data_IF_319418156152
#
_entry.id   IF_319418156152
#
_cell.length_a   1.000
_cell.length_b   1.000
_cell.length_c   1.000
_cell.angle_alpha   90.00
_cell.angle_beta   90.00
_cell.angle_gamma   90.00
#
_symmetry.space_group_name_H-M   'P 1'
#
loop_
_entity.id
_entity.type
_entity.pdbx_description
1 polymer ?
#
# COMPACT_ATOMS: atom_id res chain seq x y z
N UNK A 1 8.39 -20.10 12.21
CA UNK A 1 9.27 -20.13 10.97
C UNK A 1 10.53 -19.29 10.76
N UNK A 2 11.39 -19.65 9.76
CA UNK A 2 12.09 -19.05 9.42
C UNK A 2 11.55 -17.71 8.37
N UNK A 3 11.70 -16.29 9.22
CA UNK A 3 10.79 -15.44 8.08
C UNK A 3 12.12 -15.32 6.50
N UNK A 4 11.35 -15.01 5.14
CA UNK A 4 12.09 -14.48 3.72
C UNK A 4 12.77 -13.50 4.13
N UNK A 5 13.84 -13.40 3.52
CA UNK A 5 15.03 -12.03 4.21
C UNK A 5 14.71 -11.52 3.12
N UNK A 6 13.78 -11.30 2.29
CA UNK A 6 13.49 -10.55 1.08
C UNK A 6 11.74 -9.82 1.38
N UNK A 7 10.89 -9.15 1.39
CA UNK A 7 9.58 -9.50 1.39
C UNK A 7 9.25 -8.27 0.42
N UNK A 8 8.32 -8.62 -1.00
CA UNK A 8 8.11 -7.33 -2.00
C UNK A 8 6.66 -7.83 -2.11
N UNK A 9 5.93 -5.88 -1.77
CA UNK A 9 4.62 -6.06 -1.53
C UNK A 9 4.09 -4.97 -2.04
N UNK A 10 2.97 -4.53 -2.43
CA UNK A 10 2.04 -3.38 -3.11
C UNK A 10 0.81 -3.04 -2.10
N UNK A 11 0.38 -1.69 -1.75
CA UNK A 11 -0.90 -1.31 -1.74
C UNK A 11 -2.05 -1.98 -2.06
N UNK A 12 -3.21 -2.43 -1.24
CA UNK A 12 -4.42 -2.67 -1.55
C UNK A 12 -5.16 -2.69 -3.40
N UNK A 13 -4.61 -1.06 -3.11
CA UNK A 13 -4.90 -0.44 -4.37
C UNK A 13 -4.32 -0.70 -5.64
N UNK A 14 -3.19 -1.32 -5.74
CA UNK A 14 -2.11 -1.89 -6.70
C UNK A 14 -2.23 -3.37 -6.88
N UNK A 15 -3.01 -4.31 -5.71
CA UNK A 15 -3.28 -5.46 -5.74
C UNK A 15 -4.73 -5.89 -5.56
N UNK A 16 -5.55 -5.48 -6.35
CA UNK A 16 -7.13 -5.48 -6.79
C UNK A 16 -7.05 -5.52 -8.44
N UNK A 17 -8.07 -6.64 -8.87
CA UNK A 17 -8.45 -6.54 -9.92
C UNK A 17 -9.84 -5.95 -10.01
N UNK A 18 -10.24 -5.20 -8.97
CA UNK A 18 -11.31 -4.05 -9.08
C UNK A 18 -12.54 -4.90 -9.53
N UNK A 19 -12.62 -6.10 -9.50
CA UNK A 19 -13.82 -7.05 -9.98
C UNK A 19 -13.87 -7.17 -11.39
N UNK A 20 -13.12 -6.68 -12.15
CA UNK A 20 -12.61 -6.74 -13.69
C UNK A 20 -13.54 -5.61 -14.36
N UNK A 21 -14.14 -4.52 -13.43
CA UNK A 21 -14.82 -3.43 -13.67
C UNK A 21 -13.80 -2.46 -14.77
N UNK A 22 -13.82 -2.00 -15.77
CA UNK A 22 -13.06 -1.09 -16.31
C UNK A 22 -13.14 -0.02 -16.15
N UNK A 23 -12.02 1.14 -15.77
CA UNK A 23 -11.48 2.23 -14.71
C UNK A 23 -11.78 2.18 -13.82
N UNK A 24 -12.32 0.51 -13.13
CA UNK A 24 -12.74 0.54 -12.03
C UNK A 24 -10.93 0.82 -10.73
N UNK A 25 -9.98 0.81 -12.08
CA UNK A 25 -8.49 0.99 -11.37
C UNK A 25 -8.04 2.33 -11.07
N UNK A 26 -9.00 3.25 -11.28
CA UNK A 26 -9.01 4.58 -11.28
C UNK A 26 -9.44 5.34 -9.52
N UNK A 27 -10.61 4.16 -9.29
CA UNK A 27 -11.03 4.63 -7.89
C UNK A 27 -10.09 4.44 -6.72
N UNK A 28 -9.21 4.67 -6.64
CA UNK A 28 -7.86 4.35 -5.54
C UNK A 28 -8.02 6.10 -5.04
N UNK A 29 -8.32 7.24 -6.37
CA UNK A 29 -8.03 8.36 -7.07
C UNK A 29 -9.13 8.88 -5.74
N UNK A 30 -10.08 8.13 -5.64
CA UNK A 30 -11.30 8.63 -4.84
C UNK A 30 -11.17 9.39 -3.41
N UNK A 31 -11.99 10.04 -2.89
CA UNK A 31 -11.93 10.99 -1.71
C UNK A 31 -12.22 9.74 -0.63
N UNK A 32 -11.07 9.20 0.29
CA UNK A 32 -11.41 8.33 1.55
C UNK A 32 -12.25 9.07 2.69
N UNK A 33 -11.17 10.11 2.62
CA UNK A 33 -11.18 10.97 4.19
C UNK A 33 -10.85 12.62 3.86
N UNK A 34 -12.22 13.41 4.89
CA UNK A 34 -12.06 14.92 4.97
C UNK A 34 -11.72 15.51 6.30
N UNK A 35 -10.38 15.21 6.84
CA UNK A 35 -9.62 15.41 7.98
C UNK A 35 -10.56 17.01 8.51
N UNK A 36 -11.15 18.01 7.49
CA UNK A 36 -11.02 19.09 7.79
C UNK A 36 -13.03 19.51 7.80
N UNK A 37 -13.39 18.21 7.58
CA UNK A 37 -15.05 18.04 7.20
C UNK A 37 -16.01 19.04 9.00
N UNK A 38 -16.58 19.79 8.68
CA UNK A 38 -17.25 20.52 9.93
C UNK A 38 -18.31 19.28 10.79
N UNK A 39 -17.60 19.11 12.05
CA UNK A 39 -18.65 18.14 12.85
C UNK A 39 -19.95 18.70 13.09
N UNK A 40 -20.28 19.98 13.24
CA UNK A 40 -21.92 20.24 13.52
C UNK A 40 -22.29 19.81 12.06
N UNK A 41 -21.55 19.20 10.76
CA UNK A 41 -22.13 19.06 9.76
C UNK A 41 -23.23 17.70 9.75
N UNK A 42 -24.33 17.47 9.01
CA UNK A 42 -25.28 16.61 8.72
C UNK A 42 -24.12 15.29 8.32
N UNK A 43 -23.36 15.17 7.33
CA UNK A 43 -22.25 14.24 7.20
C UNK A 43 -21.66 13.86 8.04
N UNK A 44 -21.23 14.77 8.52
CA UNK A 44 -19.96 14.16 9.96
C UNK A 44 -20.43 13.44 11.03
N UNK A 45 -22.07 13.66 11.47
CA UNK A 45 -22.89 12.60 12.24
C UNK A 45 -22.86 11.40 11.20
N UNK A 46 -23.20 11.01 10.13
CA UNK A 46 -23.40 9.90 9.59
C UNK A 46 -22.78 9.02 9.05
N UNK A 47 -21.24 9.47 8.83
CA UNK A 47 -20.08 9.01 7.94
C UNK A 47 -18.28 9.39 8.58
N UNK A 48 -18.58 10.53 9.52
CA UNK A 48 -17.73 10.72 10.66
C UNK A 48 -16.90 11.54 9.69
N UNK A 49 -15.45 11.42 9.52
CA UNK A 49 -14.66 11.96 7.76
C UNK A 49 -14.76 11.09 7.05
N UNK A 50 -15.42 10.32 6.99
CA UNK A 50 -15.30 9.40 5.60
C UNK A 50 -15.89 10.12 4.49
N UNK A 51 -15.49 10.03 3.60
CA UNK A 51 -16.11 10.98 1.90
C UNK A 51 -17.18 9.93 1.64
N UNK A 52 -15.98 8.83 0.81
CA UNK A 52 -16.64 7.58 0.13
C UNK A 52 -16.75 6.42 1.15
N UNK A 53 -17.94 5.90 1.29
CA UNK A 53 -18.11 4.67 2.43
C UNK A 53 -16.66 3.73 2.23
N UNK A 54 -15.80 3.12 3.20
CA UNK A 54 -14.61 2.17 3.05
C UNK A 54 -15.54 0.91 2.44
N UNK A 55 -16.89 0.46 2.92
CA UNK A 55 -17.23 -0.64 2.38
C UNK A 55 -17.79 -1.01 1.17
N UNK A 56 -17.58 0.22 0.61
CA UNK A 56 -17.99 0.19 -0.57
C UNK A 56 -17.05 0.02 -1.58
N UNK A 57 -16.50 1.24 -1.52
CA UNK A 57 -14.91 0.88 -2.11
C UNK A 57 -14.10 -0.29 -2.30
N UNK A 58 -13.97 -1.28 -0.84
CA UNK A 58 -13.44 -2.25 -0.40
C UNK A 58 -14.16 -3.40 -1.54
N UNK A 59 -15.59 -3.43 -1.80
CA UNK A 59 -15.96 -4.05 -2.22
C UNK A 59 -15.81 -3.93 -3.39
N UNK A 60 -15.71 -2.48 -4.22
CA UNK A 60 -15.28 -2.57 -5.62
C UNK A 60 -13.64 -3.40 -5.80
N UNK A 61 -12.68 -2.57 -4.82
CA UNK A 61 -11.67 -3.02 -4.79
C UNK A 61 -11.17 -4.30 -3.80
N UNK A 62 -11.56 -5.28 -4.47
CA UNK A 62 -11.36 -6.68 -3.86
C UNK A 62 -9.90 -6.75 -3.64
N UNK A 63 -9.54 -8.04 -3.06
CA UNK A 63 -8.36 -8.71 -2.88
C UNK A 63 -7.93 -9.43 -4.10
N UNK A 64 -6.82 -9.50 -4.33
CA UNK A 64 -6.04 -10.12 -5.13
C UNK A 64 -6.14 -11.69 -4.51
N UNK A 65 -6.42 -12.23 -5.41
CA UNK A 65 -5.92 -13.80 -4.77
C UNK A 65 -4.77 -14.16 -4.40
N UNK A 66 -4.32 -15.10 -2.88
CA UNK A 66 -3.52 -15.45 -2.80
C UNK A 66 -3.05 -16.78 -2.43
N UNK A 67 -2.31 -17.40 -2.11
CA UNK A 67 -2.05 -18.97 -1.38
C UNK A 67 -1.31 -18.71 -0.36
N UNK A 68 -2.02 -18.92 0.64
CA UNK A 68 -0.74 -18.97 2.02
C UNK A 68 -0.22 -17.33 2.48
N UNK A 69 -1.04 -16.34 2.56
CA UNK A 69 -0.38 -15.05 2.34
C UNK A 69 0.52 -14.69 1.08
N UNK A 70 1.31 -15.44 0.12
CA UNK A 70 1.46 -15.06 -1.19
C UNK A 70 0.97 -14.68 -2.37
N UNK A 71 1.08 -13.21 -2.85
CA UNK A 71 -0.35 -12.82 -3.83
C UNK A 71 0.19 -13.72 -4.82
N UNK A 72 -0.82 -13.83 -5.43
CA UNK A 72 -0.59 -14.54 -7.29
C UNK A 72 -0.67 -13.72 -8.19
N UNK A 73 -1.17 -12.37 -8.08
CA UNK A 73 -0.94 -11.10 -9.10
C UNK A 73 -0.42 -10.30 -8.11
N UNK A 74 0.52 -9.56 -9.14
CA UNK A 74 1.04 -8.32 -8.28
C UNK A 74 1.68 -7.22 -9.40
N UNK A 75 1.87 -6.05 -9.34
CA UNK A 75 2.38 -5.21 -10.11
C UNK A 75 3.31 -5.32 -11.15
N UNK A 76 3.78 -5.35 -12.44
CA UNK A 76 4.40 -6.33 -13.12
C UNK A 76 5.81 -5.62 -12.52
N UNK A 77 6.38 -4.27 -11.73
CA UNK A 77 7.61 -4.07 -11.77
C UNK A 77 8.04 -4.52 -10.80
N UNK A 78 7.24 -5.38 -9.76
CA UNK A 78 7.62 -5.88 -8.45
C UNK A 78 7.88 -7.15 -8.97
N UNK A 79 7.31 -7.83 -9.69
CA UNK A 79 7.38 -9.07 -10.65
C UNK A 79 8.77 -9.46 -11.38
N UNK A 80 9.38 -8.35 -11.37
CA UNK A 80 10.67 -8.19 -12.92
C UNK A 80 11.75 -8.31 -11.43
N UNK A 81 11.41 -7.46 -10.40
CA UNK A 81 12.49 -7.40 -9.18
C UNK A 81 12.17 -8.74 -8.59
N UNK A 82 11.39 -9.76 -8.25
CA UNK A 82 11.19 -10.92 -8.10
C UNK A 82 11.70 -11.67 -8.72
N UNK A 83 11.75 -11.41 -9.94
CA UNK A 83 12.29 -12.58 -11.21
C UNK A 83 14.17 -12.46 -10.91
N UNK A 84 14.43 -10.71 -10.79
CA UNK A 84 15.99 -10.53 -10.76
C UNK A 84 16.39 -10.82 -9.70
N UNK A 85 16.10 -10.92 -8.37
CA UNK A 85 16.44 -11.50 -7.38
C UNK A 85 16.80 -13.20 -7.16
N UNK A 86 16.03 -13.58 -8.03
CA UNK A 86 15.71 -15.10 -8.15
C UNK A 86 17.32 -15.61 -8.84
N UNK A 87 17.09 -14.71 -9.93
CA UNK A 87 17.99 -15.22 -11.08
C UNK A 87 19.29 -14.76 -10.81
N UNK A 88 19.52 -13.82 -9.35
CA UNK A 88 21.10 -13.04 -9.07
C UNK A 88 21.18 -14.25 -7.96
N UNK A 89 20.90 -15.42 -8.03
CA UNK A 89 21.31 -16.40 -6.61
C UNK A 89 20.41 -16.43 -5.40
N UNK A 90 19.68 -15.55 -4.90
CA UNK A 90 18.64 -15.39 -4.08
C UNK A 90 17.65 -16.99 -4.17
N UNK A 91 17.70 -17.68 -3.19
CA UNK A 91 16.88 -18.71 -3.07
C UNK A 91 15.36 -18.65 -3.24
N UNK A 92 14.14 -19.33 -3.78
CA UNK A 92 13.14 -19.15 -3.78
C UNK A 92 12.02 -19.07 -2.37
N UNK A 93 12.90 -19.10 -1.07
CA UNK A 93 12.23 -18.99 0.39
C UNK A 93 13.07 -17.81 0.70
N UNK A 94 13.50 -17.00 0.48
CA UNK A 94 14.45 -16.07 0.98
C UNK A 94 13.60 -15.03 -0.06
N UNK A 95 13.15 -15.02 -0.89
CA UNK A 95 12.29 -13.89 -1.52
C UNK A 95 10.49 -14.11 -1.95
N UNK A 96 9.95 -13.51 -1.27
CA UNK A 96 8.19 -13.60 -1.02
C UNK A 96 7.80 -12.37 -1.62
N UNK A 97 7.05 -12.19 -2.54
CA UNK A 97 6.04 -11.38 -2.96
C UNK A 97 4.43 -11.68 -1.95
N UNK A 98 4.73 -10.77 -0.88
CA UNK A 98 3.60 -10.72 0.13
C UNK A 98 2.21 -10.25 -0.39
N UNK A 99 0.69 -10.49 -0.34
CA UNK A 99 -0.33 -10.39 -0.11
C UNK A 99 -0.20 -9.07 0.84
N UNK A 100 -0.97 -7.78 1.01
CA UNK A 100 -0.88 -6.69 1.46
C UNK A 100 -1.58 -6.92 3.23
N UNK A 101 -2.62 -7.70 2.67
CA UNK A 101 -3.40 -8.53 4.14
C UNK A 101 -2.85 -9.66 5.09
N UNK A 102 -1.76 -10.01 4.46
CA UNK A 102 -0.97 -10.86 4.92
C UNK A 102 0.42 -10.29 5.56
N UNK A 103 1.01 -9.13 5.50
CA UNK A 103 2.27 -8.58 5.17
C UNK A 103 2.79 -8.95 6.35
N UNK A 104 2.70 -8.65 7.87
CA UNK A 104 3.16 -9.25 8.61
C UNK A 104 3.35 -10.15 9.21
N UNK A 105 3.04 -11.67 8.68
CA UNK A 105 3.12 -12.88 8.32
C UNK A 105 4.52 -13.06 8.21
N UNK A 106 4.83 -12.55 7.02
CA UNK A 106 6.10 -12.68 6.35
C UNK A 106 7.50 -11.83 6.92
N UNK A 107 7.24 -11.03 7.49
CA UNK A 107 8.23 -9.67 8.28
C UNK A 107 8.56 -10.50 9.88
N UNK A 108 9.99 -10.58 9.95
CA UNK A 108 10.81 -11.87 11.20
C UNK A 108 11.85 -10.92 11.08
N UNK A 109 12.60 -11.35 12.17
CA UNK A 109 13.99 -11.12 12.47
C UNK A 109 14.90 -11.38 11.15
N UNK A 110 14.74 -12.68 10.35
CA UNK A 110 15.60 -12.98 9.43
C UNK A 110 15.42 -11.89 8.21
N UNK A 111 14.29 -10.82 8.26
CA UNK A 111 13.65 -10.03 7.18
C UNK A 111 14.85 -9.32 7.18
N UNK A 112 15.71 -8.93 6.19
CA UNK A 112 16.71 -7.89 5.59
C UNK A 112 16.08 -6.86 5.28
N UNK A 113 15.18 -6.99 3.73
CA UNK A 113 14.34 -5.91 3.29
C UNK A 113 12.58 -6.05 2.95
N UNK A 114 12.20 -4.99 3.44
CA UNK A 114 10.66 -4.87 2.70
C UNK A 114 10.52 -4.26 1.36
N UNK A 115 10.31 -4.41 0.35
CA UNK A 115 10.32 -3.57 -0.76
C UNK A 115 8.77 -3.15 -1.20
N UNK A 116 8.72 -1.97 -1.22
CA UNK A 116 6.99 -1.51 -1.66
C UNK A 116 6.82 -1.07 -2.92
N UNK A 117 5.99 -1.63 -3.95
CA UNK A 117 5.42 -1.00 -5.04
C UNK A 117 4.20 -0.11 -4.81
N UNK A 118 4.66 1.52 -5.22
CA UNK A 118 4.00 2.31 -5.20
C UNK A 118 3.63 3.79 -6.43
N UNK A 119 2.46 3.64 -6.24
CA UNK A 119 1.54 4.50 -7.79
C UNK A 119 1.50 5.69 -7.13
N UNK A 120 1.06 6.31 -6.35
CA UNK A 120 0.41 7.09 -5.72
C UNK A 120 0.45 7.53 -4.15
N UNK A 121 1.71 7.22 -3.60
CA UNK A 121 1.51 7.32 -2.00
C UNK A 121 1.17 8.25 -0.95
N UNK A 122 1.02 9.40 -1.67
CA UNK A 122 0.43 10.90 -0.67
C UNK A 122 -0.77 11.53 -1.83
N UNK A 123 -0.94 10.52 -2.87
CA UNK A 123 -2.51 11.32 -3.13
C UNK A 123 -2.31 12.65 -3.91
N UNK A 124 -0.92 12.51 -4.45
CA UNK A 124 -0.44 13.69 -5.43
C UNK A 124 -0.46 14.05 -7.28
N UNK A 125 -1.05 12.33 -7.79
CA UNK A 125 -1.04 12.61 -8.80
C UNK A 125 -2.34 13.34 -9.13
N UNK A 126 -2.18 13.76 -11.07
CA UNK A 126 -3.18 14.70 -11.14
C UNK A 126 -4.74 14.12 -11.17
N UNK A 127 -5.08 13.09 -11.03
CA UNK A 127 -6.37 12.24 -11.10
C UNK A 127 -6.66 12.86 -9.78
N UNK A 128 -5.60 12.15 -9.04
CA UNK A 128 -6.27 12.20 -7.37
C UNK A 128 -6.09 13.56 -7.03
N UNK A 129 -5.45 14.38 -7.00
CA UNK A 129 -5.72 15.94 -7.02
C UNK A 129 -7.09 16.75 -7.44
N UNK A 130 -7.54 15.95 -8.06
CA UNK A 130 -8.75 16.70 -8.83
C UNK A 130 -10.37 16.19 -8.26
N UNK A 131 -10.02 14.69 -7.67
CA UNK A 131 -10.98 13.91 -7.07
C UNK A 131 -11.10 14.42 -5.46
N UNK A 132 -10.03 15.09 -4.88
CA UNK A 132 -9.93 15.47 -3.72
C UNK A 132 -9.54 17.23 -3.10
N UNK A 133 -10.09 17.16 -4.45
CA UNK A 133 -9.79 18.89 -4.61
C UNK A 133 -8.68 19.68 -4.31
N UNK A 134 -7.39 19.15 -4.45
CA UNK A 134 -6.19 19.51 -4.39
C UNK A 134 -5.88 19.30 -3.00
N UNK A 135 -6.15 17.89 -2.75
CA UNK A 135 -5.44 16.92 -1.63
C UNK A 135 -5.68 18.00 -0.42
N UNK A 136 -7.44 18.48 -0.36
CA UNK A 136 -8.01 18.77 0.51
C UNK A 136 -8.45 17.18 1.23
N UNK A 137 -8.74 17.27 0.72
CA UNK A 137 -8.98 15.50 0.84
C UNK A 137 -8.00 14.54 0.50
N UNK A 138 -8.26 13.46 1.47
CA UNK A 138 -7.20 11.81 1.62
C UNK A 138 -7.90 11.15 0.68
N UNK A 139 -7.32 10.54 -0.28
CA UNK A 139 -7.23 9.48 -1.30
C UNK A 139 -7.50 8.35 -0.62
N UNK A 140 -8.06 6.97 -1.81
CA UNK A 140 -7.88 5.50 -1.56
C UNK A 140 -6.03 5.19 -1.41
N UNK A 141 -5.79 5.76 -2.67
CA UNK A 141 -4.34 5.30 -2.61
C UNK A 141 -3.70 5.88 -1.55
N UNK A 142 -3.44 6.80 -1.47
CA UNK A 142 -2.50 7.73 0.25
C UNK A 142 -3.12 6.80 1.19
N UNK A 143 -4.86 6.58 1.62
CA UNK A 143 -4.75 6.17 2.75
C UNK A 143 -4.83 4.62 2.78
N UNK A 144 -4.20 3.68 1.89
CA UNK A 144 -3.76 2.34 1.49
C UNK A 144 -2.66 2.13 1.95
N UNK A 145 -1.66 3.18 0.90
CA UNK A 145 -0.38 3.01 1.33
C UNK A 145 0.77 3.55 2.55
N UNK A 146 -0.49 4.52 3.41
CA UNK A 146 -0.06 4.73 4.45
C UNK A 146 -0.81 3.56 5.94
N UNK A 147 -1.61 2.61 5.50
CA UNK A 147 -2.06 2.03 6.17
C UNK A 147 -1.07 0.52 6.08
N UNK A 148 -0.42 0.35 5.05
CA UNK A 148 0.30 -0.72 4.48
C UNK A 148 1.82 -0.38 5.40
N UNK A 149 2.46 1.18 5.11
CA UNK A 149 3.77 0.89 5.62
C UNK A 149 3.11 1.19 7.46
N UNK A 150 2.18 1.46 8.17
CA UNK A 150 1.84 1.46 9.50
C UNK A 150 1.86 -0.14 9.40
N UNK A 151 1.47 -0.77 9.01
CA UNK A 151 1.49 -2.37 9.31
C UNK A 151 2.74 -2.99 9.11
N UNK A 152 3.58 -2.67 8.08
CA UNK A 152 5.02 -2.88 8.15
C UNK A 152 5.70 -2.41 9.46
N UNK A 153 6.09 -1.16 9.64
CA UNK A 153 6.45 -0.52 11.30
C UNK A 153 5.86 -0.97 12.35
N UNK A 154 4.88 -1.68 12.08
CA UNK A 154 4.05 -2.19 13.33
C UNK A 154 4.65 -3.70 13.55
N UNK A 155 4.83 -4.58 12.33
CA UNK A 155 5.19 -5.91 12.48
C UNK A 155 6.38 -6.10 12.66
N UNK A 156 7.50 -4.63 12.29
CA UNK A 156 9.11 -4.88 12.52
C UNK A 156 9.01 -4.62 13.74
N UNK A 157 8.27 -3.95 14.41
CA UNK A 157 8.43 -3.73 15.69
C UNK A 157 7.93 -4.46 16.61
N UNK A 158 7.15 -5.59 16.44
CA UNK A 158 5.92 -6.58 17.18
C UNK A 158 7.11 -7.66 17.00
N UNK A 159 7.85 -8.32 16.07
CA UNK A 159 8.62 -9.47 15.47
C UNK A 159 10.15 -9.31 15.60
N UNK A 160 10.60 -8.58 16.06
CA UNK A 160 12.34 -7.70 16.16
C UNK A 160 13.01 -7.87 14.91
N UNK A 161 12.04 -7.44 13.80
CA UNK A 161 12.92 -7.35 12.32
C UNK A 161 13.59 -6.08 12.64
N UNK A 162 14.65 -5.90 12.02
CA UNK A 162 15.63 -4.53 11.30
C UNK A 162 15.39 -4.15 9.76
N UNK A 163 14.52 -4.83 9.16
CA UNK A 163 14.33 -4.84 7.59
C UNK A 163 14.26 -3.40 7.87
N UNK A 164 15.27 -3.48 6.37
CA UNK A 164 15.17 -1.90 5.72
C UNK A 164 13.60 -1.48 5.00
N UNK A 165 12.95 -0.52 4.88
CA UNK A 165 12.11 -0.33 4.03
C UNK A 165 12.34 0.61 3.13
N UNK A 166 12.52 -0.13 1.48
CA UNK A 166 12.36 0.30 0.43
C UNK A 166 11.38 0.97 -0.96
N UNK A 167 11.19 1.77 -0.72
CA UNK A 167 9.90 2.49 -1.46
C UNK A 167 10.36 2.19 -2.70
N UNK A 168 9.68 1.72 -4.22
CA UNK A 168 9.93 1.63 -5.30
C UNK A 168 8.41 2.50 -6.40
N UNK A 169 8.95 2.01 -7.67
CA UNK A 169 7.82 2.80 -8.66
C UNK A 169 7.57 3.89 -8.84
N UNK A 170 6.05 4.31 -9.93
CA UNK A 170 6.33 6.20 -10.32
C UNK A 170 5.54 6.96 -8.99
N UNK A 171 5.45 6.42 -8.28
CA UNK A 171 4.71 7.55 -7.36
C UNK A 171 6.34 8.17 -6.19
N UNK A 172 7.11 7.48 -6.30
CA UNK A 172 7.98 8.01 -5.17
C UNK A 172 8.59 8.87 -5.12
N UNK A 173 8.36 10.17 -6.33
CA UNK A 173 8.68 11.27 -6.17
C UNK A 173 7.82 12.17 -5.40
N UNK A 174 6.91 12.29 -4.64
CA UNK A 174 6.10 12.51 -3.63
C UNK A 174 6.88 12.95 -2.62
N UNK A 175 7.38 11.87 -2.32
CA UNK A 175 8.41 11.85 -1.29
C UNK A 175 9.66 12.95 -1.24
N UNK A 176 9.66 13.55 -2.52
CA UNK A 176 10.84 14.85 -2.27
C UNK A 176 9.75 15.95 -2.04
N UNK A 177 8.62 16.24 -2.16
CA UNK A 177 7.96 16.88 -1.83
C UNK A 177 7.70 17.14 0.16
N UNK A 178 7.34 15.81 0.54
CA UNK A 178 6.98 15.56 1.69
C UNK A 178 8.28 14.78 2.62
N UNK A 179 9.09 14.95 2.70
CA UNK A 179 10.37 14.45 3.20
C UNK A 179 10.32 14.25 4.95
N UNK A 180 9.02 14.33 5.94
CA UNK A 180 8.91 13.61 7.14
C UNK A 180 7.83 12.68 6.97
N UNK A 181 7.44 12.03 5.68
CA UNK A 181 7.07 10.53 5.26
C UNK A 181 7.69 9.64 5.20
N UNK A 182 9.45 10.49 4.38
CA UNK A 182 10.37 9.34 4.45
C UNK A 182 10.70 8.65 6.19
N UNK A 183 10.62 9.31 6.75
CA UNK A 183 11.14 8.93 8.61
C UNK A 183 9.75 8.30 9.45
N UNK A 184 8.37 8.68 9.20
CA UNK A 184 7.28 8.43 9.22
C UNK A 184 7.16 7.17 9.08
N UNK A 185 7.79 6.58 8.12
CA UNK A 185 7.83 5.63 7.00
C UNK A 185 8.61 4.35 6.79
N UNK A 186 9.90 5.10 7.60
CA UNK A 186 11.16 4.54 7.74
C UNK A 186 12.10 3.85 6.73
N UNK A 187 12.13 4.70 5.67
CA UNK A 187 12.58 4.78 4.17
C UNK A 187 13.41 5.00 4.06
#
# INVERSE_FOLDING_TARGET
MVSPKIVLTADRTLMSEYRGLSLATFFGCAPALNPTRSKSSFWYKILGNQVTPKILFDFICNYAPHTNGIAKYAPYGLRKVEAGLLRDGFKREDVVVAHPDHIEEFIGPETEVVGTHEMDPLGMGPVTMTFTYGRRQMSYDEFYCRDLHRRINAAKKKNGSHAKVISGGSGTWQYNYAPEKIEEYGL
#
